data_IF_903889385167
#
_entry.id   IF_903889385167
#
_cell.length_a   1.000
_cell.length_b   1.000
_cell.length_c   1.000
_cell.angle_alpha   90.00
_cell.angle_beta   90.00
_cell.angle_gamma   90.00
#
_symmetry.space_group_name_H-M   'P 1'
#
loop_
_entity.id
_entity.type
_entity.pdbx_description
1 polymer ?
#
# COMPACT_ATOMS: atom_id res chain seq x y z
N UNK A 1 8.95 23.18 8.77
CA UNK A 1 8.77 22.61 7.65
C UNK A 1 9.47 22.47 6.62
N UNK A 2 10.11 21.61 6.30
CA UNK A 2 11.07 21.32 5.57
C UNK A 2 10.86 20.86 4.52
N UNK A 3 12.05 20.90 3.07
CA UNK A 3 11.98 20.63 2.00
C UNK A 3 13.25 19.43 1.93
N UNK A 4 12.47 18.09 2.22
CA UNK A 4 13.75 17.19 1.86
C UNK A 4 13.90 16.76 1.07
N UNK A 5 14.77 15.85 0.36
CA UNK A 5 14.96 15.31 -0.91
C UNK A 5 15.71 13.86 -0.44
N UNK A 6 15.11 12.70 -0.49
CA UNK A 6 15.82 11.31 -0.89
C UNK A 6 17.20 11.33 -1.78
N UNK A 7 17.86 11.20 -1.30
CA UNK A 7 19.83 11.26 -1.87
C UNK A 7 20.12 9.72 -1.85
N UNK A 8 20.17 8.76 -0.58
CA UNK A 8 20.36 7.64 -0.32
C UNK A 8 21.70 7.63 -0.45
N UNK A 9 22.43 6.64 -0.08
CA UNK A 9 24.13 6.28 -0.54
C UNK A 9 24.49 6.71 0.92
N UNK A 10 24.10 6.50 1.98
CA UNK A 10 24.15 6.30 3.61
C UNK A 10 25.17 5.11 3.50
N UNK A 11 26.08 5.48 4.61
CA UNK A 11 26.96 4.13 4.65
C UNK A 11 26.54 3.13 5.62
N UNK A 12 26.52 1.96 4.99
CA UNK A 12 26.32 0.74 5.70
C UNK A 12 26.79 0.37 6.82
N UNK A 13 25.95 0.35 8.23
CA UNK A 13 26.09 -0.12 9.53
C UNK A 13 25.40 -1.17 9.85
N UNK A 14 26.04 -1.98 10.43
CA UNK A 14 25.62 -3.01 11.32
C UNK A 14 24.56 -2.58 12.76
N UNK A 15 23.64 -2.62 13.09
CA UNK A 15 23.08 -2.32 14.52
C UNK A 15 23.29 -3.33 15.31
N UNK A 16 24.05 -2.84 16.07
CA UNK A 16 23.93 -3.62 17.71
C UNK A 16 23.03 -3.66 18.76
N UNK A 17 22.28 -3.90 19.73
CA UNK A 17 21.33 -4.33 20.79
C UNK A 17 21.92 -4.55 21.58
N UNK A 18 21.36 -4.52 23.31
CA UNK A 18 21.87 -5.25 24.20
C UNK A 18 20.63 -5.93 24.50
N UNK A 19 21.12 -7.17 25.24
CA UNK A 19 19.88 -7.81 26.11
C UNK A 19 20.94 -7.60 27.47
N UNK A 20 20.40 -7.63 28.64
CA UNK A 20 20.75 -7.51 30.12
C UNK A 20 19.35 -8.40 30.88
N UNK A 21 20.11 -9.45 31.22
CA UNK A 21 19.28 -9.86 31.97
C UNK A 21 19.59 -9.70 33.71
N UNK A 22 18.55 -9.78 35.02
CA UNK A 22 19.10 -9.05 36.18
C UNK A 22 17.95 -9.64 37.06
N UNK A 23 17.98 -8.70 38.30
CA UNK A 23 16.51 -9.01 39.48
C UNK A 23 17.11 -10.46 40.16
N UNK A 24 16.55 -10.86 40.67
CA UNK A 24 16.44 -12.40 41.41
C UNK A 24 16.00 -13.04 40.34
N UNK A 25 17.05 -14.47 39.53
CA UNK A 25 16.66 -15.47 38.63
C UNK A 25 16.91 -16.30 39.35
N UNK A 26 15.96 -17.16 39.50
CA UNK A 26 15.57 -18.76 39.40
C UNK A 26 15.71 -19.84 38.59
N UNK A 27 15.78 -20.75 38.66
CA UNK A 27 16.35 -21.66 37.21
C UNK A 27 14.98 -22.05 37.09
N UNK A 28 14.46 -22.11 35.58
CA UNK A 28 13.13 -22.13 34.89
C UNK A 28 12.45 -20.91 34.69
N UNK A 29 12.95 -19.94 35.33
CA UNK A 29 12.07 -18.51 34.72
C UNK A 29 12.51 -18.67 33.27
N UNK A 30 11.52 -17.67 32.42
CA UNK A 30 11.69 -17.42 31.37
C UNK A 30 11.77 -16.14 30.94
N UNK A 31 12.83 -15.74 29.84
CA UNK A 31 13.08 -14.55 29.38
C UNK A 31 12.90 -14.80 27.62
N UNK A 32 11.85 -13.34 27.35
CA UNK A 32 11.48 -14.03 26.11
C UNK A 32 12.16 -12.58 25.68
N UNK A 33 12.78 -13.45 24.07
CA UNK A 33 13.59 -12.54 23.22
C UNK A 33 12.51 -12.33 22.10
N UNK A 34 11.57 -11.02 21.93
CA UNK A 34 11.18 -11.24 20.54
C UNK A 34 11.68 -9.96 19.46
N UNK A 35 12.03 -10.67 18.23
CA UNK A 35 12.61 -10.07 17.18
C UNK A 35 11.08 -9.64 16.24
N UNK A 36 10.98 -8.45 15.83
CA UNK A 36 9.79 -7.88 15.34
C UNK A 36 10.61 -7.30 13.81
N UNK A 37 10.02 -7.89 12.71
CA UNK A 37 10.17 -7.96 10.96
C UNK A 37 9.84 -6.27 10.79
N UNK A 38 10.12 -5.64 9.50
CA UNK A 38 9.50 -4.21 8.70
C UNK A 38 7.78 -4.68 8.75
N UNK A 39 7.55 -5.87 8.64
CA UNK A 39 5.98 -6.77 8.50
C UNK A 39 5.16 -6.49 10.18
N UNK A 40 5.70 -5.53 10.76
CA UNK A 40 5.33 -5.65 12.45
C UNK A 40 4.95 -7.41 13.06
N UNK A 41 5.64 -8.25 11.85
CA UNK A 41 5.33 -9.69 12.97
C UNK A 41 6.82 -10.04 13.48
N UNK A 42 5.88 -10.87 14.91
CA UNK A 42 6.60 -10.56 15.78
C UNK A 42 6.89 -12.12 15.83
N UNK A 43 8.43 -12.44 15.98
CA UNK A 43 9.13 -13.91 16.34
C UNK A 43 9.70 -14.05 17.95
N UNK A 44 9.45 -15.25 18.73
CA UNK A 44 9.34 -14.85 19.94
C UNK A 44 10.25 -16.45 20.00
N UNK A 45 11.82 -16.48 20.81
CA UNK A 45 12.38 -17.52 21.68
C UNK A 45 11.99 -17.56 22.82
N UNK A 46 11.36 -18.08 23.66
CA UNK A 46 11.26 -18.31 25.21
C UNK A 46 12.57 -19.37 25.74
N UNK A 47 13.33 -18.19 26.04
CA UNK A 47 14.69 -19.02 26.73
C UNK A 47 14.48 -19.32 28.18
N UNK A 48 14.78 -20.49 28.39
CA UNK A 48 14.60 -20.65 30.01
C UNK A 48 16.03 -20.95 30.44
N UNK A 49 15.72 -20.13 31.85
CA UNK A 49 17.17 -20.14 32.63
C UNK A 49 17.40 -21.81 33.46
N UNK A 50 18.73 -22.22 32.84
CA UNK A 50 19.29 -23.36 33.48
C UNK A 50 19.85 -22.89 34.92
N UNK A 51 19.57 -21.73 35.41
CA UNK A 51 20.66 -21.74 36.39
C UNK A 51 20.28 -20.13 37.06
N UNK A 52 20.76 -19.91 38.38
CA UNK A 52 20.44 -18.31 39.02
C UNK A 52 20.99 -17.33 38.63
N UNK A 53 22.27 -17.14 37.88
CA UNK A 53 23.47 -15.92 37.83
C UNK A 53 22.98 -15.63 35.86
N UNK A 54 23.23 -13.91 36.20
CA UNK A 54 22.84 -13.73 34.78
C UNK A 54 24.00 -14.50 34.01
N UNK A 55 25.59 -14.58 34.33
CA UNK A 55 25.87 -14.85 33.37
C UNK A 55 25.71 -16.30 32.70
N UNK A 56 24.91 -17.31 33.38
CA UNK A 56 24.26 -18.54 32.87
C UNK A 56 22.75 -18.22 31.75
N UNK A 57 22.28 -17.12 32.64
CA UNK A 57 21.41 -16.72 31.47
C UNK A 57 21.40 -15.99 30.08
N UNK A 58 22.71 -15.29 30.16
CA UNK A 58 22.99 -14.87 29.01
C UNK A 58 24.09 -16.33 28.45
N UNK A 59 24.49 -17.12 28.42
CA UNK A 59 24.93 -18.25 27.93
C UNK A 59 23.69 -19.04 27.64
N UNK A 60 22.42 -19.05 28.31
CA UNK A 60 21.40 -19.98 27.77
C UNK A 60 20.47 -19.14 26.43
N UNK A 61 20.75 -17.75 26.55
CA UNK A 61 19.96 -16.72 25.70
C UNK A 61 20.57 -17.08 24.29
N UNK A 62 22.06 -17.28 24.34
CA UNK A 62 23.03 -17.25 22.81
C UNK A 62 22.81 -19.05 22.62
N UNK A 63 22.69 -19.71 23.41
CA UNK A 63 22.62 -21.13 23.51
C UNK A 63 21.87 -21.28 22.19
N UNK A 64 20.09 -21.00 22.55
CA UNK A 64 18.70 -20.95 22.34
C UNK A 64 18.37 -20.39 21.33
N UNK A 65 18.74 -19.21 21.53
CA UNK A 65 18.18 -18.13 20.39
C UNK A 65 19.58 -18.13 19.23
N UNK A 66 20.36 -18.54 19.00
CA UNK A 66 21.46 -18.96 17.92
C UNK A 66 20.79 -20.40 17.27
N UNK A 67 20.12 -21.64 18.10
CA UNK A 67 19.63 -22.45 17.16
C UNK A 67 18.26 -22.29 17.29
N UNK A 68 17.77 -21.32 16.90
CA UNK A 68 16.15 -20.82 16.12
C UNK A 68 16.31 -20.90 14.84
N UNK A 69 15.63 -21.78 14.50
CA UNK A 69 14.96 -22.11 13.12
C UNK A 69 14.50 -20.73 12.43
N UNK A 70 13.50 -20.00 13.23
CA UNK A 70 12.93 -18.71 13.18
C UNK A 70 13.79 -17.48 12.18
N UNK A 71 13.04 -17.04 11.35
CA UNK A 71 13.48 -16.53 10.04
C UNK A 71 14.24 -15.39 10.59
N UNK A 72 13.91 -14.34 11.19
CA UNK A 72 14.76 -12.85 11.96
C UNK A 72 15.48 -13.53 13.14
N UNK A 73 15.49 -14.45 13.87
CA UNK A 73 16.61 -14.75 14.38
C UNK A 73 17.74 -15.20 13.81
N UNK A 74 17.74 -15.96 12.81
CA UNK A 74 18.94 -16.10 12.15
C UNK A 74 19.38 -14.75 11.01
N UNK A 75 18.58 -14.18 11.15
CA UNK A 75 19.38 -12.02 10.23
C UNK A 75 20.32 -11.78 11.44
N UNK A 76 20.21 -12.23 12.92
CA UNK A 76 20.92 -11.90 14.30
C UNK A 76 22.07 -12.79 14.28
N UNK A 77 23.02 -12.58 15.28
CA UNK A 77 24.35 -12.92 15.91
C UNK A 77 23.94 -12.62 17.32
N UNK A 78 23.82 -13.26 18.11
CA UNK A 78 23.87 -13.19 19.85
C UNK A 78 25.14 -13.68 20.21
N UNK A 79 25.94 -13.09 20.90
CA UNK A 79 27.20 -12.86 21.31
C UNK A 79 27.40 -12.52 22.81
N UNK A 80 27.63 -13.33 23.88
CA UNK A 80 28.03 -13.22 25.21
C UNK A 80 28.96 -12.45 25.86
N UNK A 81 28.93 -11.77 26.69
CA UNK A 81 29.43 -10.65 27.51
C UNK A 81 29.22 -10.56 28.86
N UNK A 82 29.02 -11.86 29.27
CA UNK A 82 28.71 -12.32 31.00
C UNK A 82 27.33 -11.50 31.60
N UNK A 83 27.74 -10.60 31.80
CA UNK A 83 26.56 -9.39 32.25
C UNK A 83 25.73 -8.74 31.17
N UNK A 84 25.30 -9.02 30.15
CA UNK A 84 24.57 -9.16 28.76
C UNK A 84 24.88 -9.53 27.56
N UNK A 85 24.00 -9.78 26.52
CA UNK A 85 24.14 -10.28 25.58
C UNK A 85 24.27 -9.37 24.30
N UNK A 86 25.19 -8.99 23.65
CA UNK A 86 25.13 -8.46 21.93
C UNK A 86 24.31 -8.85 21.36
N UNK A 87 23.12 -8.51 20.44
CA UNK A 87 22.49 -9.02 19.43
C UNK A 87 23.11 -7.92 18.21
N UNK A 88 23.66 -8.70 17.37
CA UNK A 88 24.18 -7.81 16.15
C UNK A 88 23.71 -8.07 14.79
N UNK A 89 23.55 -7.05 13.95
CA UNK A 89 22.79 -7.53 12.30
C UNK A 89 23.71 -8.20 11.51
N UNK A 90 23.55 -8.89 11.41
CA UNK A 90 24.11 -9.99 10.22
C UNK A 90 24.67 -9.32 8.84
N UNK A 91 23.88 -8.13 8.45
CA UNK A 91 24.20 -7.55 6.98
C UNK A 91 23.80 -6.32 8.01
N UNK A 92 25.03 -4.93 7.28
CA UNK A 92 24.83 -3.86 7.55
C UNK A 92 24.29 -3.10 7.09
N UNK A 93 23.23 -2.38 7.58
CA UNK A 93 22.53 -1.50 6.84
C UNK A 93 20.54 -2.04 7.20
N UNK A 94 20.54 -3.55 7.50
CA UNK A 94 19.25 -4.39 7.70
C UNK A 94 19.15 -3.79 9.38
N UNK A 95 18.12 -3.10 9.85
CA UNK A 95 17.67 -2.83 10.76
C UNK A 95 16.85 -4.11 11.34
N UNK A 96 16.95 -4.29 13.22
CA UNK A 96 15.88 -5.03 13.69
C UNK A 96 15.09 -4.09 14.88
N UNK A 97 14.40 -4.98 15.20
CA UNK A 97 12.80 -4.33 16.04
C UNK A 97 13.81 -5.53 17.39
N UNK A 98 13.87 -5.06 19.01
CA UNK A 98 14.25 -5.98 19.33
C UNK A 98 13.32 -5.61 20.59
N UNK A 99 12.80 -6.38 21.55
CA UNK A 99 12.25 -6.19 22.87
C UNK A 99 11.77 -7.81 23.10
N UNK A 100 11.70 -7.39 24.76
CA UNK A 100 11.64 -8.15 25.72
C UNK A 100 10.76 -8.30 26.68
N UNK A 101 10.56 -9.73 26.58
CA UNK A 101 9.17 -9.97 28.17
C UNK A 101 10.12 -11.13 29.42
N UNK A 102 9.41 -10.87 30.63
CA UNK A 102 9.93 -12.32 31.56
C UNK A 102 8.57 -12.93 31.66
N UNK A 103 8.87 -14.37 32.30
CA UNK A 103 7.62 -15.24 32.84
C UNK A 103 8.39 -15.49 34.03
N UNK A 104 7.78 -15.88 35.19
CA UNK A 104 8.09 -16.57 36.20
C UNK A 104 7.57 -17.47 36.33
N UNK A 105 8.43 -18.85 36.77
CA UNK A 105 8.21 -20.00 36.27
C UNK A 105 8.72 -20.93 37.46
N UNK A 106 9.94 -20.87 37.59
CA UNK A 106 10.89 -21.24 38.40
C UNK A 106 10.56 -22.01 39.77
N UNK A 107 9.29 -21.08 40.55
CA UNK A 107 8.76 -21.46 42.12
C UNK A 107 9.63 -20.01 43.20
N UNK A 108 9.81 -19.40 42.11
CA UNK A 108 9.53 -17.80 43.21
C UNK A 108 8.06 -17.79 43.40
N UNK A 109 8.18 -16.56 44.56
CA UNK A 109 6.54 -15.70 44.74
C UNK A 109 6.46 -15.17 43.74
N UNK A 110 7.10 -13.80 43.21
CA UNK A 110 7.31 -13.07 42.51
C UNK A 110 7.72 -12.64 41.28
N UNK A 111 7.47 -12.03 40.42
CA UNK A 111 7.87 -11.97 39.12
C UNK A 111 9.47 -10.87 39.07
N UNK A 112 10.19 -11.20 39.97
CA UNK A 112 11.41 -10.16 40.23
C UNK A 112 12.72 -10.41 39.28
N UNK A 113 12.64 -11.06 38.76
CA UNK A 113 13.49 -11.42 37.50
C UNK A 113 13.05 -9.96 36.39
N UNK A 114 14.74 -9.43 36.26
CA UNK A 114 14.40 -8.58 35.21
C UNK A 114 15.75 -8.84 33.70
N UNK A 115 14.62 -7.93 32.41
CA UNK A 115 15.11 -8.08 31.20
C UNK A 115 15.45 -7.19 30.83
N UNK A 116 16.52 -6.54 30.23
CA UNK A 116 16.71 -4.65 29.54
C UNK A 116 17.35 -4.98 28.12
N UNK A 117 16.38 -4.56 27.08
CA UNK A 117 16.83 -4.09 25.69
C UNK A 117 17.81 -2.67 26.08
N UNK A 118 18.91 -2.65 25.45
CA UNK A 118 19.53 -1.65 25.07
C UNK A 118 20.12 -1.27 24.10
N UNK A 119 20.49 -0.27 23.59
CA UNK A 119 21.25 -0.19 22.11
C UNK A 119 22.56 0.44 22.30
N UNK A 120 23.05 -0.24 21.76
CA UNK A 120 25.10 0.67 21.53
C UNK A 120 25.36 1.10 19.62
N UNK A 121 24.81 0.32 18.89
CA UNK A 121 25.30 1.05 17.80
C UNK A 121 23.42 1.10 16.79
N UNK A 122 23.35 2.23 16.48
CA UNK A 122 21.97 2.30 15.56
C UNK A 122 22.38 1.31 14.44
N UNK A 123 21.16 0.76 13.76
CA UNK A 123 21.44 0.55 12.00
C UNK A 123 21.80 1.92 11.31
N UNK A 124 22.35 1.63 10.19
CA UNK A 124 22.10 3.29 9.52
C UNK A 124 22.44 2.23 8.09
N UNK A 125 22.07 3.07 6.64
CA UNK A 125 21.89 2.18 5.50
C UNK A 125 21.82 2.69 4.17
N UNK A 126 21.77 2.73 3.18
CA UNK A 126 21.14 3.76 2.34
C UNK A 126 20.11 3.30 1.67
N UNK A 127 19.53 1.91 1.96
CA UNK A 127 18.21 2.16 1.81
C UNK A 127 17.10 1.93 3.10
N UNK A 128 17.59 3.13 4.09
CA UNK A 128 16.55 2.75 5.21
C UNK A 128 16.41 4.00 5.42
N UNK A 129 14.83 4.59 5.62
CA UNK A 129 14.00 5.74 5.24
C UNK A 129 14.67 6.37 7.06
N UNK A 130 14.81 5.42 7.79
CA UNK A 130 15.08 6.00 9.08
C UNK A 130 16.86 7.30 9.60
N UNK A 131 17.72 6.39 8.49
CA UNK A 131 19.00 7.14 8.23
C UNK A 131 19.00 8.84 7.58
N UNK A 132 19.81 9.69 8.92
CA UNK A 132 19.84 10.69 8.17
C UNK A 132 20.52 11.03 7.31
N UNK A 133 21.66 10.68 7.03
CA UNK A 133 22.65 10.64 5.71
C UNK A 133 21.77 10.81 4.24
N UNK A 134 20.65 9.80 4.59
CA UNK A 134 20.06 9.70 3.25
C UNK A 134 19.21 10.47 2.74
N UNK A 135 19.34 11.89 3.62
CA UNK A 135 18.31 12.78 2.86
C UNK A 135 18.82 14.23 2.95
N UNK A 136 18.55 15.24 2.18
CA UNK A 136 19.23 16.10 1.97
C UNK A 136 18.02 17.35 1.78
N UNK A 137 18.46 18.92 2.30
CA UNK A 137 17.93 20.05 2.16
C UNK A 137 17.58 20.24 0.79
N UNK A 138 16.25 20.95 0.04
CA UNK A 138 16.13 21.66 -1.14
C UNK A 138 17.53 22.41 -1.69
N UNK A 139 18.06 22.98 -0.63
CA UNK A 139 19.70 23.16 -0.91
C UNK A 139 20.88 22.57 -0.98
N UNK A 140 20.66 21.30 -0.77
CA UNK A 140 21.45 20.72 -0.65
C UNK A 140 22.54 20.37 0.13
N UNK A 141 22.40 21.08 1.46
CA UNK A 141 22.78 20.64 3.03
C UNK A 141 22.39 19.70 3.77
N UNK A 142 22.81 19.21 4.63
CA UNK A 142 22.53 18.30 5.18
C UNK A 142 21.45 18.55 6.46
N UNK A 143 19.90 17.93 6.53
CA UNK A 143 19.41 18.12 6.94
C UNK A 143 19.27 17.97 8.75
N UNK A 144 18.44 18.48 9.75
CA UNK A 144 18.89 18.44 11.11
C UNK A 144 18.39 17.25 11.51
N UNK A 145 16.92 16.68 10.77
CA UNK A 145 16.42 15.70 11.33
C UNK A 145 15.47 14.96 9.99
N UNK A 146 15.34 13.66 9.95
CA UNK A 146 14.38 13.02 8.95
C UNK A 146 13.30 13.38 9.34
N UNK A 147 12.42 13.26 8.08
CA UNK A 147 11.14 14.13 7.29
C UNK A 147 9.98 13.79 8.77
N UNK A 148 9.37 15.21 8.80
CA UNK A 148 8.81 15.00 10.16
C UNK A 148 7.24 15.88 9.49
N UNK A 149 6.46 15.54 10.42
CA UNK A 149 4.86 16.11 9.73
C UNK A 149 5.17 17.30 9.43
N UNK A 150 4.28 17.86 8.77
CA UNK A 150 4.38 18.74 7.95
C UNK A 150 5.17 19.36 6.85
N UNK A 151 6.57 18.31 6.64
CA UNK A 151 7.53 18.46 5.78
C UNK A 151 6.86 17.80 4.28
N UNK A 152 7.53 18.66 3.27
CA UNK A 152 7.45 18.11 1.94
C UNK A 152 8.64 16.93 1.29
N UNK A 153 8.69 15.95 1.25
CA UNK A 153 9.00 14.99 0.74
C UNK A 153 9.06 14.73 -1.01
N UNK A 154 10.40 14.40 -1.65
CA UNK A 154 10.91 14.42 -2.95
C UNK A 154 11.53 13.21 -3.26
N UNK A 155 11.24 12.11 -3.85
CA UNK A 155 11.46 11.60 -4.51
C UNK A 155 12.19 12.28 -6.16
N UNK A 156 13.37 12.48 -6.43
CA UNK A 156 13.07 12.88 -7.78
C UNK A 156 14.26 13.11 -8.78
N UNK A 157 15.15 11.82 -8.64
CA UNK A 157 16.31 11.34 -8.99
C UNK A 157 17.13 10.19 -8.01
N UNK A 158 17.93 9.71 -8.37
CA UNK A 158 18.79 8.76 -8.08
C UNK A 158 18.33 7.55 -8.10
N UNK A 159 19.15 6.06 -7.55
CA UNK A 159 18.53 5.09 -7.42
C UNK A 159 18.36 4.43 -6.42
N UNK A 160 18.83 5.02 -5.59
CA UNK A 160 18.77 4.06 -4.17
C UNK A 160 16.98 3.48 -3.90
N UNK A 161 17.28 2.50 -3.38
CA UNK A 161 15.71 1.93 -2.79
C UNK A 161 15.43 2.57 -0.86
N UNK A 162 14.11 2.46 -1.06
CA UNK A 162 13.72 2.93 0.65
C UNK A 162 12.96 0.93 0.54
N UNK A 163 13.95 0.34 1.29
CA UNK A 163 13.26 -0.93 1.86
C UNK A 163 12.84 -1.33 3.40
N UNK A 164 13.92 -0.11 4.37
CA UNK A 164 13.88 -0.39 5.70
C UNK A 164 13.44 1.19 6.02
N UNK A 165 12.85 1.05 7.62
CA UNK A 165 12.22 2.18 8.03
C UNK A 165 10.95 3.08 7.62
N UNK A 166 10.64 1.62 7.20
CA UNK A 166 8.91 1.30 6.34
C UNK A 166 7.88 1.69 7.09
N UNK A 167 7.68 1.95 8.50
CA UNK A 167 6.61 2.39 9.17
C UNK A 167 6.80 4.09 9.69
N UNK A 168 6.14 4.72 8.45
CA UNK A 168 6.25 5.98 8.88
C UNK A 168 4.27 6.28 9.16
N UNK A 169 3.52 5.71 9.20
CA UNK A 169 2.47 5.68 9.57
C UNK A 169 2.11 7.14 10.74
N UNK A 170 3.00 7.24 11.41
CA UNK A 170 3.15 8.31 12.68
C UNK A 170 3.34 9.83 12.38
N UNK A 171 3.32 9.97 11.09
CA UNK A 171 3.80 11.28 10.15
C UNK A 171 3.29 11.50 9.05
N UNK A 172 2.75 12.77 9.26
CA UNK A 172 1.71 13.39 8.18
C UNK A 172 2.28 14.66 7.49
N UNK A 173 2.71 14.34 6.65
CA UNK A 173 3.75 15.35 5.38
C UNK A 173 2.24 15.90 4.80
N UNK A 174 2.82 17.31 4.28
CA UNK A 174 2.38 18.18 3.62
C UNK A 174 1.94 17.82 2.04
N UNK A 175 3.43 17.08 1.37
CA UNK A 175 3.58 16.55 0.16
C UNK A 175 4.26 15.24 0.10
N UNK A 176 4.00 14.31 -0.61
CA UNK A 176 5.16 13.74 -0.74
C UNK A 176 5.21 13.08 -2.31
N UNK A 177 6.11 13.14 -2.78
CA UNK A 177 6.11 13.16 -4.10
C UNK A 177 7.69 12.39 -4.86
N UNK A 178 7.30 11.18 -5.44
CA UNK A 178 7.80 10.53 -6.65
C UNK A 178 8.09 10.73 -7.69
N UNK A 179 8.78 11.29 -8.61
CA UNK A 179 8.67 11.53 -10.18
C UNK A 179 9.33 10.25 -11.12
N UNK A 180 9.42 10.83 -11.78
CA UNK A 180 9.42 9.63 -13.23
C UNK A 180 11.32 9.54 -13.50
N UNK A 181 12.05 10.63 -12.68
CA UNK A 181 13.80 10.73 -12.74
C UNK A 181 13.82 9.84 -11.61
N UNK A 182 13.06 9.31 -10.45
CA UNK A 182 13.62 8.16 -9.86
C UNK A 182 13.81 6.98 -9.90
N UNK A 183 14.52 6.22 -9.47
CA UNK A 183 14.95 4.47 -10.54
C UNK A 183 15.00 4.03 -9.36
N UNK A 184 15.09 4.25 -7.92
CA UNK A 184 14.89 3.55 -6.80
C UNK A 184 13.71 2.79 -6.62
N UNK A 185 13.48 1.54 -5.92
CA UNK A 185 12.12 1.39 -5.53
C UNK A 185 11.61 1.53 -4.13
N UNK A 186 10.31 1.74 -3.85
CA UNK A 186 9.89 2.36 -2.76
C UNK A 186 8.97 1.04 -2.08
N UNK A 187 9.45 0.58 -0.80
CA UNK A 187 8.65 -0.34 -0.09
C UNK A 187 9.33 -2.00 -0.25
N UNK A 188 9.15 -2.85 0.17
CA UNK A 188 9.16 -3.80 -0.65
C UNK A 188 7.87 -4.58 -1.02
N UNK A 189 8.32 -6.15 -1.40
CA UNK A 189 6.94 -6.80 -2.35
C UNK A 189 5.59 -6.83 -1.70
N UNK A 190 5.61 -6.67 -0.16
CA UNK A 190 4.91 -6.58 0.46
C UNK A 190 4.61 -6.07 1.81
N UNK A 191 5.24 -5.37 1.80
CA UNK A 191 5.50 -4.12 3.08
C UNK A 191 5.81 -2.85 2.54
N UNK A 192 4.57 -2.26 2.36
CA UNK A 192 4.45 -0.99 1.82
C UNK A 192 5.25 0.08 3.08
N UNK A 193 5.40 1.15 2.27
CA UNK A 193 6.25 2.35 2.98
C UNK A 193 4.75 3.17 3.64
N UNK A 194 4.52 2.99 4.79
CA UNK A 194 3.38 3.61 5.61
C UNK A 194 3.52 5.27 5.63
N UNK A 195 3.09 6.10 4.98
CA UNK A 195 3.19 7.71 5.15
C UNK A 195 1.51 7.99 5.10
N UNK A 196 1.09 8.89 5.60
CA UNK A 196 0.43 10.28 5.78
C UNK A 196 0.43 11.68 4.84
N UNK A 197 -0.45 11.49 3.92
CA UNK A 197 -0.37 12.88 3.48
C UNK A 197 -1.91 13.77 3.59
N UNK A 198 -1.97 13.80 4.53
CA UNK A 198 -3.29 14.56 4.59
C UNK A 198 -3.83 15.98 5.59
N UNK A 199 -2.31 16.80 5.63
CA UNK A 199 -2.55 17.40 6.63
C UNK A 199 -2.94 18.95 5.22
N UNK A 200 -3.98 19.26 6.43
CA UNK A 200 -4.83 20.71 5.72
C UNK A 200 -4.40 22.17 6.27
N UNK A 201 -3.37 22.08 6.94
CA UNK A 201 -2.68 23.24 7.54
C UNK A 201 -2.77 24.01 7.12
N UNK A 202 -2.09 24.07 5.77
CA UNK A 202 -1.93 25.65 4.41
C UNK A 202 -2.97 25.48 3.37
N UNK A 203 -3.28 26.85 2.87
CA UNK A 203 -3.88 27.01 1.65
C UNK A 203 -3.38 25.79 0.46
N UNK A 204 -2.41 25.32 0.51
CA UNK A 204 -1.69 24.35 -0.40
C UNK A 204 -2.54 23.08 -0.21
N UNK A 205 -3.26 22.36 -1.05
CA UNK A 205 -3.79 20.82 -0.82
C UNK A 205 -2.82 19.66 -0.77
N UNK A 206 -2.36 19.37 -0.11
CA UNK A 206 -1.88 17.73 0.62
C UNK A 206 -2.04 16.86 -0.24
N UNK A 207 -1.17 16.65 -1.34
CA UNK A 207 -1.44 15.59 -2.06
C UNK A 207 -0.14 14.39 -2.19
N UNK A 208 -0.39 13.21 -3.11
CA UNK A 208 0.73 12.10 -3.09
C UNK A 208 0.71 12.28 -4.44
N UNK A 209 1.99 12.56 -5.25
CA UNK A 209 2.46 12.43 -6.61
C UNK A 209 3.25 11.65 -7.35
N UNK A 210 2.70 10.77 -7.40
CA UNK A 210 3.45 9.35 -8.02
C UNK A 210 3.74 9.37 -9.65
N UNK A 211 5.03 8.97 -9.88
CA UNK A 211 5.59 8.69 -11.11
C UNK A 211 6.64 7.70 -11.03
N UNK A 212 6.94 6.64 -11.67
CA UNK A 212 7.82 5.33 -12.07
C UNK A 212 8.59 5.56 -13.19
N UNK A 213 9.38 4.92 -12.98
CA UNK A 213 10.58 4.74 -14.08
C UNK A 213 11.05 3.04 -14.44
N UNK A 214 9.91 2.19 -14.07
CA UNK A 214 10.37 1.03 -13.66
C UNK A 214 10.44 0.01 -12.81
N UNK A 215 10.40 0.90 -11.68
CA UNK A 215 10.57 0.19 -10.52
C UNK A 215 9.44 -0.26 -9.56
N UNK A 216 9.55 -0.70 -8.42
CA UNK A 216 7.96 -0.79 -7.94
C UNK A 216 7.31 0.24 -6.80
N UNK A 217 7.02 1.26 -7.13
CA UNK A 217 5.88 1.91 -5.54
C UNK A 217 5.51 1.25 -4.91
N UNK A 218 5.42 0.88 -3.77
CA UNK A 218 4.53 0.03 -2.63
C UNK A 218 4.20 1.30 -1.51
N UNK A 219 3.39 1.90 -1.48
CA UNK A 219 2.72 2.52 -0.73
C UNK A 219 1.29 2.18 0.21
N UNK A 220 1.40 2.80 1.07
CA UNK A 220 0.34 2.29 2.21
C UNK A 220 -0.23 3.87 3.15
N UNK A 221 -1.47 4.40 2.97
CA UNK A 221 -1.76 5.28 3.99
C UNK A 221 -2.87 6.41 3.93
N UNK A 222 -3.23 7.17 4.25
CA UNK A 222 -4.35 8.07 4.32
C UNK A 222 -4.05 9.64 3.56
N UNK A 223 -4.71 9.82 2.47
CA UNK A 223 -4.15 10.72 1.34
C UNK A 223 -5.70 11.66 1.15
N UNK A 224 -5.42 12.47 1.22
CA UNK A 224 -6.97 13.71 0.71
C UNK A 224 -6.76 13.68 -0.79
N UNK A 225 -5.40 13.43 -1.78
CA UNK A 225 -5.87 13.37 -2.98
C UNK A 225 -4.48 12.86 -3.51
N UNK A 226 -4.57 11.58 -4.67
CA UNK A 226 -3.72 10.80 -5.09
C UNK A 226 -3.70 11.38 -6.24
N UNK A 227 -2.55 11.67 -7.19
CA UNK A 227 -2.07 12.12 -8.51
C UNK A 227 -0.97 10.57 -8.92
N UNK A 228 -1.37 9.87 -9.48
CA UNK A 228 -0.14 9.39 -10.32
C UNK A 228 -0.09 9.98 -11.43
N UNK A 229 1.17 10.44 -12.49
CA UNK A 229 1.61 11.26 -13.31
C UNK A 229 1.59 10.64 -14.65
N UNK A 230 3.58 9.69 -14.51
CA UNK A 230 3.78 8.77 -15.62
C UNK A 230 4.26 7.89 -15.01
N UNK A 231 3.81 6.60 -15.31
CA UNK A 231 4.22 4.91 -15.03
C UNK A 231 4.67 4.40 -15.94
N UNK A 232 5.84 3.58 -15.73
CA UNK A 232 6.18 2.24 -16.55
C UNK A 232 6.35 1.66 -15.76
N UNK A 233 6.57 1.49 -14.17
CA UNK A 233 6.59 -0.12 -13.45
C UNK A 233 5.33 -0.04 -13.25
N UNK A 234 5.73 -0.85 -11.69
CA UNK A 234 4.33 -1.22 -11.01
C UNK A 234 4.12 -0.02 -9.67
N UNK A 235 3.27 0.21 -9.78
CA UNK A 235 2.66 1.26 -8.54
C UNK A 235 1.34 0.24 -7.92
N UNK A 236 1.99 -0.19 -6.28
CA UNK A 236 0.99 -0.69 -5.54
C UNK A 236 0.65 0.98 -4.58
N UNK A 237 -0.71 0.74 -4.30
CA UNK A 237 -1.36 1.60 -3.05
C UNK A 237 -2.05 1.01 -2.57
N UNK A 238 -2.38 1.33 -1.21
CA UNK A 238 -3.39 1.56 -0.47
C UNK A 238 -3.47 2.65 0.05
N UNK A 239 -4.84 3.26 -0.02
CA UNK A 239 -5.33 4.08 0.45
C UNK A 239 -6.24 4.11 1.81
N UNK A 240 -5.80 4.17 3.17
CA UNK A 240 -7.20 4.49 3.91
C UNK A 240 -8.36 5.34 3.76
N UNK A 241 -7.96 6.39 3.09
CA UNK A 241 -8.99 7.52 3.06
C UNK A 241 -8.82 8.69 1.67
N UNK A 242 -9.18 8.96 0.37
CA UNK A 242 -9.29 9.37 -0.40
C UNK A 242 -10.18 9.98 -1.00
N UNK A 243 -10.26 11.24 -1.32
CA UNK A 243 -11.57 12.24 -2.05
C UNK A 243 -11.21 11.86 -3.28
N UNK A 244 -10.19 12.11 -3.74
CA UNK A 244 -10.09 12.09 -5.47
C UNK A 244 -8.57 11.37 -5.79
N UNK A 245 -8.90 10.06 -6.77
CA UNK A 245 -7.56 9.55 -7.09
C UNK A 245 -7.41 9.65 -8.70
N UNK A 246 -6.79 10.29 -8.99
CA UNK A 246 -6.83 11.18 -10.44
C UNK A 246 -5.44 9.68 -10.77
N UNK A 247 -5.33 9.48 -12.10
CA UNK A 247 -4.12 9.17 -12.56
C UNK A 247 -4.54 10.00 -14.48
N UNK A 248 -3.52 10.73 -14.60
CA UNK A 248 -2.84 11.20 -15.59
C UNK A 248 -1.39 10.86 -16.40
N UNK A 249 -1.75 10.97 -17.71
CA UNK A 249 -0.17 10.58 -18.28
C UNK A 249 -0.36 10.07 -19.69
N UNK A 250 0.43 10.90 -20.74
CA UNK A 250 0.69 10.26 -21.73
C UNK A 250 2.11 9.49 -21.84
N UNK A 251 1.94 8.28 -22.33
CA UNK A 251 2.83 7.29 -22.66
C UNK A 251 3.56 6.20 -21.35
N UNK A 252 1.86 5.74 -20.50
CA UNK A 252 2.36 4.66 -19.69
C UNK A 252 2.01 3.81 -19.60
N UNK A 253 2.70 2.74 -19.52
CA UNK A 253 2.72 1.06 -20.05
C UNK A 253 2.55 0.45 -18.51
N UNK A 254 2.26 0.66 -17.60
CA UNK A 254 3.08 0.35 -16.31
C UNK A 254 1.32 -0.24 -15.90
N UNK A 255 1.81 -0.74 -14.55
CA UNK A 255 0.75 -1.53 -13.60
C UNK A 255 0.71 -0.46 -12.84
N UNK A 256 -0.84 -0.22 -11.93
CA UNK A 256 -1.40 0.34 -10.92
C UNK A 256 -1.98 -0.45 -10.46
N UNK A 257 -2.10 -1.00 -9.05
CA UNK A 257 -3.03 -1.84 -8.47
C UNK A 257 -3.44 -1.06 -7.04
N UNK A 258 -4.94 -0.59 -6.91
CA UNK A 258 -5.16 -0.28 -5.66
C UNK A 258 -5.67 -1.43 -5.01
N UNK A 259 -4.92 -1.45 -3.61
CA UNK A 259 -4.99 -2.46 -3.08
C UNK A 259 -6.58 -2.87 -2.28
N UNK A 260 -6.59 -4.19 -1.62
CA UNK A 260 -7.70 -4.39 -0.84
C UNK A 260 -7.74 -3.34 0.39
N UNK A 261 -8.49 -3.27 0.82
CA UNK A 261 -8.74 -2.27 1.94
C UNK A 261 -8.53 -1.17 2.13
N UNK A 262 -8.10 -0.67 0.91
CA UNK A 262 -8.75 0.88 0.18
C UNK A 262 -10.69 1.69 0.20
N UNK A 263 -10.52 3.14 0.78
CA UNK A 263 -11.78 3.77 0.81
C UNK A 263 -11.16 4.63 0.47
N UNK A 264 -12.58 5.06 -0.76
CA UNK A 264 -12.59 6.05 -1.17
C UNK A 264 -13.08 7.44 -0.47
N UNK A 265 -13.80 7.62 0.71
CA UNK A 265 -14.92 7.96 1.28
C UNK A 265 -13.58 9.05 1.92
N UNK A 266 -13.57 10.33 2.31
CA UNK A 266 -13.21 11.16 2.98
C UNK A 266 -14.45 11.14 4.20
N UNK A 267 -13.32 10.98 5.89
CA UNK A 267 -14.22 10.81 6.85
C UNK A 267 -14.83 12.36 7.31
N UNK A 268 -15.76 12.85 7.09
CA UNK A 268 -16.38 14.10 7.26
C UNK A 268 -16.68 15.00 6.16
N UNK A 269 -17.50 14.72 5.35
CA UNK A 269 -18.58 15.71 4.85
C UNK A 269 -18.29 15.54 3.43
N UNK A 270 -18.91 15.25 2.54
CA UNK A 270 -18.83 15.33 1.02
C UNK A 270 -17.80 15.24 0.39
N UNK A 271 -17.21 13.88 0.87
CA UNK A 271 -16.32 13.63 -0.31
C UNK A 271 -16.55 13.36 -1.36
N UNK A 272 -15.93 13.76 -2.64
CA UNK A 272 -16.77 12.70 -4.27
C UNK A 272 -16.10 11.58 -4.31
N UNK A 273 -15.38 10.89 -3.50
CA UNK A 273 -15.02 9.36 -4.22
C UNK A 273 -15.03 9.31 -5.38
N UNK A 274 -13.95 10.24 -6.16
CA UNK A 274 -13.75 9.77 -7.56
C UNK A 274 -12.65 9.38 -7.66
N UNK A 275 -12.69 8.02 -8.53
CA UNK A 275 -11.53 7.39 -9.57
C UNK A 275 -11.48 8.13 -11.06
N UNK A 276 -10.33 8.94 -11.59
CA UNK A 276 -9.92 9.57 -12.49
C UNK A 276 -8.61 8.89 -13.30
N UNK A 277 -9.07 8.03 -14.63
CA UNK A 277 -8.27 8.14 -15.25
C UNK A 277 -8.10 8.50 -16.71
N UNK A 278 -7.25 9.59 -16.96
CA UNK A 278 -7.40 10.20 -18.33
C UNK A 278 -6.00 9.96 -19.47
N UNK A 279 -5.79 10.17 -20.51
CA UNK A 279 -5.46 9.96 -21.30
C UNK A 279 -3.93 9.27 -21.72
N UNK A 280 -4.29 7.94 -21.31
CA UNK A 280 -3.40 7.04 -20.90
C UNK A 280 -3.69 5.22 -22.01
N UNK A 281 -2.75 5.69 -22.89
CA UNK A 281 -3.00 4.54 -23.69
C UNK A 281 -1.98 2.99 -23.15
N UNK A 282 -2.71 2.09 -23.29
CA UNK A 282 -1.51 0.98 -22.57
C UNK A 282 -0.68 0.82 -21.15
N UNK A 283 -2.19 1.46 -20.18
CA UNK A 283 -1.86 1.57 -19.15
C UNK A 283 -2.79 0.28 -18.65
N UNK A 284 -2.59 -0.48 -17.55
CA UNK A 284 -3.40 -1.45 -16.85
C UNK A 284 -3.66 -0.59 -15.34
N UNK A 285 -4.71 -0.93 -14.99
CA UNK A 285 -5.14 -0.30 -14.01
C UNK A 285 -6.00 -1.38 -12.99
N UNK A 286 -5.75 -1.81 -11.79
CA UNK A 286 -6.48 -3.01 -11.47
C UNK A 286 -7.00 -2.52 -9.80
N UNK A 287 -8.28 -2.44 -9.36
CA UNK A 287 -8.61 -1.89 -8.41
C UNK A 287 -9.60 -3.37 -7.87
N UNK A 288 -8.49 -4.01 -6.78
CA UNK A 288 -8.76 -5.22 -5.58
C UNK A 288 -10.35 -5.26 -5.18
N UNK A 289 -10.63 -6.29 -5.25
CA UNK A 289 -11.83 -6.83 -4.36
C UNK A 289 -11.54 -6.19 -2.90
N UNK A 290 -12.70 -5.52 -2.66
CA UNK A 290 -12.81 -4.87 -0.86
C UNK A 290 -12.10 -3.15 -0.87
N UNK A 291 -12.39 -2.94 -1.86
CA UNK A 291 -11.68 -1.84 -2.02
C UNK A 291 -13.24 -1.18 -2.22
N UNK A 292 -13.86 0.35 -0.94
CA UNK A 292 -14.46 0.69 -0.71
C UNK A 292 -15.18 2.33 -1.04
N UNK A 293 -16.55 2.46 -1.11
CA UNK A 293 -16.76 3.79 -1.62
C UNK A 293 -16.39 4.55 -2.61
N UNK A 294 -15.61 4.12 -4.20
CA UNK A 294 -16.11 4.47 -5.44
C UNK A 294 -17.00 4.95 -5.92
N UNK A 295 -17.36 6.52 -5.30
CA UNK A 295 -19.07 6.94 -6.18
C UNK A 295 -19.31 7.41 -7.33
N UNK A 296 -17.61 7.77 -8.24
CA UNK A 296 -17.39 8.04 -9.48
C UNK A 296 -16.48 7.61 -10.11
N UNK A 297 -16.60 6.58 -11.29
CA UNK A 297 -15.33 6.56 -11.94
C UNK A 297 -15.77 7.16 -12.88
N UNK A 298 -14.50 7.76 -13.88
CA UNK A 298 -14.60 8.51 -14.95
C UNK A 298 -12.96 8.28 -15.70
N UNK A 299 -13.41 6.96 -16.64
CA UNK A 299 -12.14 6.24 -17.55
C UNK A 299 -12.55 7.16 -18.83
N UNK A 300 -11.06 7.59 -19.16
CA UNK A 300 -10.69 8.34 -20.80
C UNK A 300 -9.38 8.02 -20.89
N UNK A 301 -9.02 6.35 -21.20
CA UNK A 301 -8.25 5.70 -21.98
C UNK A 301 -7.63 4.78 -21.33
N UNK A 302 -7.05 3.71 -21.22
CA UNK A 302 -6.25 2.93 -21.20
C UNK A 302 -7.09 1.39 -20.93
N UNK A 303 -6.74 0.41 -19.93
CA UNK A 303 -7.49 -0.51 -19.53
C UNK A 303 -7.54 -0.57 -18.05
N UNK A 304 -9.06 -0.31 -17.46
CA UNK A 304 -9.32 -0.73 -15.89
C UNK A 304 -10.10 -2.02 -15.62
N UNK A 305 -9.41 -2.84 -14.72
CA UNK A 305 -9.94 -4.08 -14.23
C UNK A 305 -10.44 -3.21 -12.56
N UNK A 306 -11.72 -3.75 -12.41
CA UNK A 306 -12.36 -3.77 -11.07
C UNK A 306 -13.28 -4.98 -10.50
N UNK A 307 -12.63 -5.57 -9.37
CA UNK A 307 -13.03 -6.58 -8.88
C UNK A 307 -13.95 -6.20 -7.71
N UNK A 308 -13.79 -4.85 -7.17
CA UNK A 308 -14.51 -4.35 -6.08
C UNK A 308 -16.26 -4.00 -6.16
N UNK A 309 -16.84 -4.07 -5.30
CA UNK A 309 -17.93 -3.43 -4.93
C UNK A 309 -17.83 -1.76 -5.28
N UNK A 310 -17.76 -1.23 -6.20
CA UNK A 310 -18.13 0.35 -6.50
C UNK A 310 -19.35 0.56 -6.03
N UNK A 311 -18.93 1.21 -5.12
CA UNK A 311 -20.12 1.75 -4.08
C UNK A 311 -20.68 0.90 -2.92
N UNK A 312 -20.59 1.65 -1.66
CA UNK A 312 -21.66 0.79 -0.78
C UNK A 312 -22.95 1.49 -1.43
N UNK A 313 -23.97 0.74 -1.85
CA UNK A 313 -25.24 1.17 -1.53
C UNK A 313 -25.37 1.59 -2.91
N UNK A 314 -24.54 2.43 -3.65
CA UNK A 314 -24.52 3.48 -4.45
C UNK A 314 -23.88 3.92 -4.73
N UNK A 315 -22.80 3.14 -5.97
CA UNK A 315 -22.20 3.51 -7.15
C UNK A 315 -22.96 4.38 -8.09
N UNK A 316 -22.64 6.11 -7.48
CA UNK A 316 -23.62 7.18 -8.58
C UNK A 316 -23.10 6.86 -10.09
N UNK A 317 -22.20 6.69 -10.19
CA UNK A 317 -22.03 7.13 -11.81
C UNK A 317 -20.61 6.18 -12.48
N UNK A 318 -20.83 5.59 -13.28
CA UNK A 318 -19.75 4.73 -14.30
C UNK A 318 -19.53 5.74 -15.82
N UNK A 319 -18.30 6.13 -15.62
CA UNK A 319 -18.42 7.24 -17.16
C UNK A 319 -17.18 6.43 -17.94
N UNK A 320 -17.72 5.74 -19.19
CA UNK A 320 -16.16 5.38 -19.89
C UNK A 320 -16.20 6.09 -21.51
N UNK A 321 -15.32 7.29 -21.55
CA UNK A 321 -15.12 8.17 -22.79
C UNK A 321 -14.05 7.13 -24.08
N UNK A 322 -13.07 6.76 -23.34
CA UNK A 322 -12.52 5.78 -23.98
C UNK A 322 -11.83 4.54 -23.27
N UNK A 323 -10.56 3.58 -24.01
CA UNK A 323 -10.81 2.50 -23.38
C UNK A 323 -11.09 1.41 -23.20
N UNK A 324 -11.09 0.92 -22.11
CA UNK A 324 -11.85 -0.80 -21.74
C UNK A 324 -11.70 -0.58 -20.47
N UNK A 325 -12.87 -0.75 -19.79
CA UNK A 325 -13.18 -1.40 -18.21
C UNK A 325 -13.74 -2.19 -18.52
N UNK A 326 -13.26 -3.31 -17.38
CA UNK A 326 -13.91 -4.61 -17.33
C UNK A 326 -14.45 -4.57 -15.60
N UNK A 327 -15.94 -4.44 -15.34
CA UNK A 327 -16.08 -4.58 -14.15
C UNK A 327 -16.49 -5.89 -13.73
N UNK A 328 -16.10 -6.20 -12.64
CA UNK A 328 -16.10 -7.33 -12.16
C UNK A 328 -16.44 -7.26 -10.82
N UNK A 329 -17.55 -5.87 -10.30
CA UNK A 329 -17.48 -5.75 -8.61
C UNK A 329 -18.86 -6.45 -8.74
N UNK A 330 -19.29 -6.22 -7.17
CA UNK A 330 -20.31 -7.00 -7.00
C UNK A 330 -21.79 -6.14 -6.55
N UNK A 331 -21.22 -4.59 -6.97
CA UNK A 331 -22.07 -3.86 -6.33
C UNK A 331 -23.19 -3.08 -7.59
N UNK A 332 -24.27 -3.20 -7.61
CA UNK A 332 -25.37 -2.47 -8.73
C UNK A 332 -24.25 -1.05 -9.08
N UNK A 333 -24.50 -0.69 -10.10
CA UNK A 333 -24.26 0.83 -10.35
C UNK A 333 -25.39 1.38 -11.01
N UNK A 334 -25.59 2.61 -10.78
CA UNK A 334 -26.95 3.51 -10.77
C UNK A 334 -27.38 4.03 -11.87
N UNK A 335 -25.84 4.85 -12.53
CA UNK A 335 -25.77 5.44 -13.79
C UNK A 335 -24.31 4.87 -14.61
N UNK A 336 -24.61 4.45 -15.86
CA UNK A 336 -23.80 3.75 -16.78
C UNK A 336 -23.55 4.85 -17.86
N UNK A 337 -22.60 5.61 -18.23
CA UNK A 337 -22.70 5.72 -19.72
C UNK A 337 -21.19 5.56 -20.28
N UNK A 338 -21.17 5.26 -21.66
CA UNK A 338 -20.48 5.04 -22.22
C UNK A 338 -20.36 6.02 -23.80
N UNK A 339 -19.41 6.89 -23.39
CA UNK A 339 -19.40 7.56 -24.00
C UNK A 339 -18.62 7.48 -25.90
N UNK A 340 -17.57 6.46 -25.28
CA UNK A 340 -16.92 5.59 -26.51
C UNK A 340 -15.99 4.76 -25.94
N UNK A 341 -15.19 3.96 -26.12
CA UNK A 341 -14.61 2.97 -25.87
C UNK A 341 -15.50 1.80 -25.47
N UNK A 342 -15.16 0.84 -24.57
CA UNK A 342 -15.78 -0.63 -24.38
C UNK A 342 -15.67 -0.84 -23.00
N UNK A 343 -17.34 -1.16 -22.40
CA UNK A 343 -17.67 -1.47 -21.22
C UNK A 343 -18.14 -2.94 -21.31
N UNK A 344 -16.91 -4.02 -20.75
CA UNK A 344 -17.34 -5.20 -20.47
C UNK A 344 -18.17 -5.51 -19.09
N UNK A 345 -19.32 -5.51 -19.08
CA UNK A 345 -19.53 -5.74 -17.69
C UNK A 345 -19.56 -7.26 -17.64
N UNK A 346 -19.23 -7.89 -16.02
CA UNK A 346 -18.89 -9.52 -15.56
C UNK A 346 -19.47 -9.53 -14.43
N UNK A 347 -20.47 -8.60 -13.82
CA UNK A 347 -20.76 -8.68 -12.55
C UNK A 347 -22.27 -8.95 -12.61
N UNK A 348 -22.95 -9.98 -11.41
CA UNK A 348 -23.98 -10.42 -11.52
C UNK A 348 -24.93 -9.29 -10.86
N UNK A 349 -24.59 -7.90 -10.75
CA UNK A 349 -25.70 -7.18 -10.44
C UNK A 349 -25.92 -5.73 -11.84
N UNK A 350 -26.73 -4.89 -10.93
CA UNK A 350 -27.75 -4.44 -11.62
C UNK A 350 -27.24 -3.42 -12.30
N UNK A 351 -27.48 -2.69 -13.75
CA UNK A 351 -27.23 -1.76 -14.43
C UNK A 351 -28.55 -1.06 -14.24
N UNK A 352 -28.93 0.18 -13.45
CA UNK A 352 -30.47 0.74 -13.70
C UNK A 352 -30.68 1.28 -14.62
N UNK A 353 -29.32 2.06 -15.24
CA UNK A 353 -29.87 3.52 -16.07
C UNK A 353 -28.58 3.41 -17.40
N UNK A 354 -28.08 2.11 -18.57
CA UNK A 354 -27.31 2.10 -19.25
C UNK A 354 -27.48 3.12 -20.03
N UNK A 355 -26.41 3.85 -20.55
CA UNK A 355 -26.84 5.12 -21.82
C UNK A 355 -25.28 5.14 -22.45
N UNK A 356 -25.60 4.03 -23.98
CA UNK A 356 -24.37 3.89 -24.85
C UNK A 356 -24.35 5.05 -26.24
N UNK A 357 -23.72 6.35 -25.75
CA UNK A 357 -23.24 7.10 -27.11
C UNK A 357 -22.53 6.34 -27.91
N UNK A 358 -21.75 6.34 -28.00
CA UNK A 358 -20.54 5.84 -29.40
C UNK A 358 -19.50 4.97 -28.34
N UNK A 359 -20.45 3.68 -28.02
CA UNK A 359 -18.62 3.29 -27.73
C UNK A 359 -19.82 1.74 -27.80
N UNK A 360 -18.84 0.65 -26.29
CA UNK A 360 -19.66 -0.67 -26.38
C UNK A 360 -20.07 -0.82 -25.07
N UNK A 361 -21.12 -1.59 -24.80
CA UNK A 361 -21.87 -2.31 -23.61
C UNK A 361 -21.76 -3.88 -24.15
N UNK A 362 -20.52 -4.17 -23.52
CA UNK A 362 -20.68 -5.80 -23.75
C UNK A 362 -21.11 -6.59 -22.04
N UNK A 363 -21.89 -6.85 -22.20
CA UNK A 363 -23.09 -7.70 -21.33
C UNK A 363 -23.22 -9.21 -21.42
N UNK A 364 -22.46 -9.63 -22.22
CA UNK A 364 -22.16 -11.20 -23.13
C UNK A 364 -21.71 -12.11 -22.16
N UNK A 365 -21.10 -11.98 -21.35
CA UNK A 365 -20.50 -12.58 -20.42
C UNK A 365 -21.23 -12.91 -18.87
N UNK A 366 -22.46 -12.62 -19.07
CA UNK A 366 -23.32 -12.76 -17.85
C UNK A 366 -24.72 -14.01 -18.09
N UNK A 367 -23.77 -15.08 -17.05
CA UNK A 367 -24.95 -16.32 -17.14
C UNK A 367 -26.39 -16.28 -16.41
N UNK A 368 -26.16 -15.49 -15.53
CA UNK A 368 -27.88 -15.11 -14.86
C UNK A 368 -28.43 -13.96 -14.85
N UNK A 369 -29.08 -13.63 -15.04
CA UNK A 369 -30.43 -12.75 -15.33
C UNK A 369 -29.55 -11.09 -14.96
N UNK A 370 -28.62 -10.60 -15.16
CA UNK A 370 -28.74 -8.95 -15.39
C UNK A 370 -30.16 -7.96 -15.03
N UNK A 371 -30.77 -8.46 -14.24
CA UNK A 371 -32.33 -8.02 -14.57
C UNK A 371 -31.95 -6.09 -13.96
N UNK A 372 -32.21 -5.67 -15.80
CA UNK A 372 -32.30 -4.01 -15.91
C UNK A 372 -33.67 -4.10 -15.37
N UNK A 373 -33.27 -3.50 -13.83
CA UNK A 373 -34.88 -3.20 -13.03
C UNK A 373 -35.93 -2.89 -12.79
N UNK A 374 -36.19 -2.60 -14.05
CA UNK A 374 -37.40 -2.24 -14.52
C UNK A 374 -37.99 -3.36 -15.81
N UNK A 375 -39.61 -3.86 -15.90
CA UNK A 375 -40.03 -4.07 -17.17
C UNK A 375 -39.93 -2.64 -17.81
N UNK A 376 -39.83 -1.71 -17.73
CA UNK A 376 -39.97 -0.75 -19.11
C UNK A 376 -38.74 -0.77 -19.16
N UNK A 377 -37.45 -0.70 -18.74
CA UNK A 377 -36.31 -0.16 -18.20
C UNK A 377 -35.06 -1.38 -18.74
N UNK A 378 -35.75 -2.52 -19.30
CA UNK A 378 -34.85 -3.72 -20.08
C UNK A 378 -33.82 -3.09 -21.24
N UNK A 379 -33.73 -1.97 -21.85
CA UNK A 379 -33.44 -1.26 -23.28
C UNK A 379 -32.55 -0.21 -22.73
N UNK A 380 -31.07 -0.35 -23.16
CA UNK A 380 -30.06 0.40 -23.20
C UNK A 380 -30.71 1.91 -23.88
N UNK A 381 -30.43 2.95 -23.69
CA UNK A 381 -30.42 3.70 -24.54
C UNK A 381 -29.19 3.79 -25.32
N UNK A 382 -29.41 3.48 -26.61
CA UNK A 382 -28.45 3.46 -27.58
C UNK A 382 -28.64 4.68 -28.62
N UNK A 383 -27.39 5.41 -28.55
CA UNK A 383 -27.66 6.59 -29.52
C UNK A 383 -26.69 6.10 -31.06
N UNK A 384 -25.58 5.74 -30.51
CA UNK A 384 -24.62 5.48 -31.82
C UNK A 384 -23.72 4.07 -31.25
N UNK A 385 -23.97 3.60 -30.72
CA UNK A 385 -23.00 2.33 -29.97
C UNK A 385 -23.27 1.16 -29.91
N UNK A 386 -23.30 0.40 -29.44
CA UNK A 386 -23.36 -1.20 -29.09
C UNK A 386 -23.54 -1.94 -27.91
N UNK A 387 -24.79 -2.52 -28.14
CA UNK A 387 -25.08 -3.57 -26.50
C UNK A 387 -25.00 -4.86 -26.93
N UNK A 388 -23.75 -5.31 -26.53
CA UNK A 388 -24.01 -7.34 -26.71
C UNK A 388 -24.59 -7.78 -25.71
N UNK A 389 -25.41 -8.60 -25.69
CA UNK A 389 -26.00 -9.65 -25.12
C UNK A 389 -25.49 -11.24 -24.69
N UNK A 390 -25.80 -11.49 -23.98
CA UNK A 390 -25.59 -13.12 -23.48
C UNK A 390 -26.07 -13.96 -24.73
N UNK A 391 -25.36 -14.66 -25.35
CA UNK A 391 -25.94 -15.49 -26.10
C UNK A 391 -26.76 -16.70 -25.73
N UNK A 392 -28.38 -17.00 -25.89
CA UNK A 392 -29.26 -18.07 -25.69
C UNK A 392 -28.89 -18.97 -26.76
N UNK A 393 -29.03 -19.96 -25.87
CA UNK A 393 -28.90 -21.29 -27.15
C UNK A 393 -30.23 -21.52 -27.98
N UNK A 394 -29.51 -21.38 -29.21
CA UNK A 394 -30.41 -21.45 -30.44
C UNK A 394 -30.60 -19.81 -31.24
N UNK A 395 -29.91 -19.09 -30.48
CA UNK A 395 -29.77 -17.77 -31.27
C UNK A 395 -29.06 -17.18 -31.71
N UNK A 396 -28.87 -16.57 -32.93
CA UNK A 396 -28.06 -16.00 -34.12
C UNK A 396 -27.44 -14.61 -33.40
N UNK A 397 -26.14 -14.75 -32.55
CA UNK A 397 -25.52 -13.04 -31.58
C UNK A 397 -26.75 -12.05 -31.43
N UNK A 398 -26.57 -11.69 -30.33
CA UNK A 398 -27.92 -10.91 -29.56
C UNK A 398 -26.54 -9.51 -30.14
N UNK A 399 -27.01 -9.09 -31.22
CA UNK A 399 -26.06 -7.68 -31.35
C UNK A 399 -27.46 -6.58 -31.38
N UNK A 400 -27.77 -5.67 -30.69
CA UNK A 400 -28.62 -4.75 -31.35
C UNK A 400 -27.74 -3.56 -31.76
N UNK A 401 -27.25 -2.97 -33.16
CA UNK A 401 -27.03 -1.84 -33.26
C UNK A 401 -28.46 -1.04 -33.99
N UNK A 402 -28.06 0.22 -32.72
CA UNK A 402 -29.05 1.61 -33.14
C UNK A 402 -28.56 2.16 -34.69
N UNK A 403 -28.70 2.03 -35.55
CA UNK A 403 -28.60 2.68 -36.67
C UNK A 403 -29.63 3.63 -36.53
N UNK A 404 -30.08 4.44 -35.83
CA UNK A 404 -31.02 5.54 -36.07
C UNK A 404 -30.28 6.33 -36.03
N UNK A 405 -29.68 7.20 -37.57
CA UNK A 405 -29.72 8.19 -38.10
C UNK A 405 -31.04 9.02 -37.74
N UNK A 406 -31.14 9.38 -36.30
CA UNK A 406 -32.20 10.50 -36.40
C UNK A 406 -31.38 12.02 -36.28
N UNK A 407 -30.62 12.43 -37.61
CA UNK A 407 -30.44 14.21 -37.72
C UNK A 407 -31.21 14.65 -37.35
N UNK A 408 -31.21 15.86 -36.16
CA UNK A 408 -31.71 17.12 -35.93
C UNK A 408 -30.50 17.80 -36.45
#
# INVERSE_FOLDING_TARGET
>A
MAILRWAGGATAQAQVSTLTPGGTIEAGDIFNVVLTGEDGVAQTEAVVATGTTVAQVCDDIVLQCSASTQTLFRRVTFTDQTSRVDVSANAPGVPFYLTETTTETGGGTADDQTFAVGATTASAGPNDYNTLANWVESDGTAPSAIPASNDEVYFSTGSHDVLYGLNQSGVDLKQFRVTSGYQGAIGQADIPLKVNVSNVSDSVMPYLALGSSGRRINIEGTFDQVVVTRNSGTIDIKVTDVDIFTIVGTASKGLIRIKNGSSFLASGSGGTGLFRQTGVDGLTTIIESGVSAILQMRIDGGYVETSSSVGAANADELNVHRGTVCFKGSAACKTVNVFGGTLRWQSDQHIYTPTVFNGTLDISAETSNVAMSSPDSQQATVYFGEVIYPRVAGQTSGTTKNNNRNLI
#
